data_IF_384301620321
#
_entry.id   IF_384301620321
#
_cell.length_a   1.000
_cell.length_b   1.000
_cell.length_c   1.000
_cell.angle_alpha   90.00
_cell.angle_beta   90.00
_cell.angle_gamma   90.00
#
_symmetry.space_group_name_H-M   'P 1'
#
loop_
_entity.id
_entity.type
_entity.pdbx_description
1 polymer ?
#
# COMPACT_ATOMS: atom_id res chain seq x y z
N UNK A 1 15.32 31.62 0.05
CA UNK A 1 15.29 30.95 0.63
C UNK A 1 14.31 31.45 2.37
N UNK A 2 13.14 30.96 2.48
CA UNK A 2 12.31 30.90 3.33
C UNK A 2 11.59 30.34 3.82
N UNK A 3 11.69 29.06 3.53
CA UNK A 3 11.29 27.95 3.91
C UNK A 3 11.68 27.48 4.98
N UNK A 4 11.36 26.46 5.83
CA UNK A 4 11.60 26.24 7.20
C UNK A 4 12.48 24.37 6.56
N UNK A 5 13.08 24.03 7.48
CA UNK A 5 14.36 23.32 7.00
C UNK A 5 13.98 21.37 6.85
N UNK A 6 12.48 21.44 7.85
CA UNK A 6 11.43 20.40 7.44
C UNK A 6 10.04 20.19 6.59
N UNK A 7 10.31 21.53 5.77
CA UNK A 7 8.87 21.71 4.86
C UNK A 7 9.43 20.73 3.99
N UNK A 8 8.17 19.66 3.43
CA UNK A 8 7.70 18.89 2.70
C UNK A 8 7.42 19.45 1.53
N UNK A 9 8.28 19.23 0.61
CA UNK A 9 8.00 19.49 -1.44
C UNK A 9 7.33 17.93 -1.98
N UNK A 10 6.29 17.99 -2.77
CA UNK A 10 5.98 16.99 -3.34
C UNK A 10 5.79 17.49 -4.68
N UNK A 11 5.59 16.81 -5.94
CA UNK A 11 5.53 17.24 -7.43
C UNK A 11 3.88 16.05 -7.54
N UNK A 12 3.48 16.89 -8.58
CA UNK A 12 2.52 15.65 -9.26
C UNK A 12 3.06 15.65 -10.74
N UNK A 13 3.64 14.34 -11.03
CA UNK A 13 4.22 13.79 -11.99
C UNK A 13 3.02 12.40 -12.29
N UNK A 14 2.55 12.61 -13.59
CA UNK A 14 1.77 11.61 -13.95
C UNK A 14 2.76 10.38 -14.33
N UNK A 15 3.87 10.37 -15.35
CA UNK A 15 4.40 9.68 -16.24
C UNK A 15 5.78 10.60 -16.33
N UNK A 16 6.85 9.30 -16.75
CA UNK A 16 8.72 9.71 -16.85
C UNK A 16 8.86 8.60 -15.85
N UNK A 17 10.58 9.62 -15.60
CA UNK A 17 11.34 9.12 -14.46
C UNK A 17 11.57 10.32 -13.33
N UNK A 18 10.76 9.52 -12.60
CA UNK A 18 10.99 10.29 -11.32
C UNK A 18 12.13 11.05 -11.05
N UNK A 19 12.98 10.58 -10.91
CA UNK A 19 14.52 10.99 -10.68
C UNK A 19 14.77 12.41 -11.43
N UNK A 20 14.18 13.01 -12.07
CA UNK A 20 14.93 14.27 -12.89
C UNK A 20 13.78 14.91 -12.08
N UNK A 21 13.06 15.22 -10.80
CA UNK A 21 12.02 16.18 -10.16
C UNK A 21 12.43 15.41 -9.02
N UNK A 22 12.92 14.20 -8.63
CA UNK A 22 13.15 13.68 -6.73
C UNK A 22 14.70 13.72 -7.01
N UNK A 23 15.21 14.72 -6.15
CA UNK A 23 16.49 14.45 -6.20
C UNK A 23 16.96 15.53 -4.62
N UNK A 24 17.87 15.65 -4.25
CA UNK A 24 18.41 16.77 -3.46
C UNK A 24 18.36 18.17 -3.57
N UNK A 25 18.29 18.45 -4.93
CA UNK A 25 18.04 19.95 -4.97
C UNK A 25 16.81 20.44 -5.31
N UNK A 26 15.68 18.99 -5.23
CA UNK A 26 14.35 19.19 -6.27
C UNK A 26 13.02 19.38 -4.92
N UNK A 27 12.68 17.98 -5.42
CA UNK A 27 11.50 17.52 -4.72
C UNK A 27 11.54 16.62 -3.50
N UNK A 28 11.46 16.38 -2.75
CA UNK A 28 11.21 15.32 -1.58
C UNK A 28 10.91 14.31 -1.95
N UNK A 29 9.64 13.94 -2.74
CA UNK A 29 9.01 13.19 -3.25
C UNK A 29 7.51 13.50 -4.45
N UNK A 30 7.30 12.57 -5.38
CA UNK A 30 6.78 12.83 -6.22
C UNK A 30 4.76 11.86 -6.56
N UNK A 31 4.26 12.03 -7.01
CA UNK A 31 2.78 11.26 -6.98
C UNK A 31 3.15 9.82 -8.14
N UNK A 32 3.07 8.66 -7.41
CA UNK A 32 3.58 7.39 -7.85
C UNK A 32 2.11 6.88 -8.55
N UNK A 33 1.71 7.52 -9.83
CA UNK A 33 0.66 7.35 -10.56
C UNK A 33 0.78 5.77 -11.62
N UNK A 34 2.06 5.52 -11.55
CA UNK A 34 2.13 4.13 -12.04
C UNK A 34 2.29 2.74 -11.13
N UNK A 35 2.49 2.99 -9.53
CA UNK A 35 1.72 2.23 -8.68
C UNK A 35 -0.18 2.13 -8.56
N UNK A 36 -0.34 3.66 -8.82
CA UNK A 36 -1.87 3.70 -8.71
C UNK A 36 -2.83 2.75 -9.64
N UNK A 37 -2.24 2.45 -11.15
CA UNK A 37 -2.32 1.80 -12.18
C UNK A 37 -2.52 0.57 -11.83
N UNK A 38 -1.54 0.39 -11.02
CA UNK A 38 -1.23 -1.40 -10.59
C UNK A 38 -2.10 -1.81 -9.67
N UNK A 39 -2.41 -0.98 -8.61
CA UNK A 39 -3.02 -0.96 -7.35
C UNK A 39 -4.47 -1.63 -7.84
N UNK A 40 -5.14 -0.82 -8.62
CA UNK A 40 -6.65 -1.08 -8.80
C UNK A 40 -6.75 -2.44 -9.55
N UNK A 41 -5.91 -2.75 -10.80
CA UNK A 41 -5.92 -3.32 -12.34
C UNK A 41 -5.76 -4.66 -11.30
N UNK A 42 -5.13 -4.45 -10.48
CA UNK A 42 -4.28 -6.42 -9.73
C UNK A 42 -5.61 -6.70 -9.06
N UNK A 43 -6.52 -6.04 -8.47
CA UNK A 43 -7.63 -6.37 -7.88
C UNK A 43 -8.86 -6.12 -9.08
N UNK A 44 -9.02 -5.52 -9.85
CA UNK A 44 -10.12 -5.88 -10.72
C UNK A 44 -9.69 -6.96 -11.95
N UNK A 45 -8.67 -7.25 -12.51
CA UNK A 45 -7.93 -8.52 -12.98
C UNK A 45 -7.85 -10.04 -12.12
N UNK A 46 -7.75 -9.68 -10.78
CA UNK A 46 -7.47 -10.81 -10.11
C UNK A 46 -5.94 -11.51 -9.93
N UNK A 47 -4.88 -10.47 -10.50
CA UNK A 47 -3.79 -10.37 -11.12
C UNK A 47 -2.61 -9.64 -9.81
N UNK A 48 -2.41 -10.21 -8.92
CA UNK A 48 -1.09 -9.52 -8.43
C UNK A 48 0.18 -9.09 -8.93
N UNK A 49 0.49 -9.76 -9.51
CA UNK A 49 1.82 -9.91 -10.62
C UNK A 49 1.86 -8.44 -11.34
N UNK A 50 0.62 -7.90 -11.47
CA UNK A 50 1.01 -6.39 -11.71
C UNK A 50 1.24 -5.21 -11.00
N UNK A 51 0.75 -5.38 -9.77
CA UNK A 51 1.39 -4.49 -8.81
C UNK A 51 2.42 -4.99 -8.44
N UNK A 52 2.99 -6.24 -8.03
CA UNK A 52 4.17 -6.59 -7.53
C UNK A 52 5.26 -6.35 -8.72
N UNK A 53 5.20 -6.19 -9.94
CA UNK A 53 6.16 -6.14 -11.29
C UNK A 53 6.48 -4.54 -10.70
N UNK A 54 5.51 -3.09 -10.67
CA UNK A 54 5.74 -2.28 -10.29
C UNK A 54 6.75 -1.50 -9.15
N UNK A 55 6.08 -3.05 -8.69
CA UNK A 55 6.87 -2.85 -7.14
C UNK A 55 8.63 -3.20 -7.32
N UNK A 56 8.63 -4.25 -7.79
CA UNK A 56 10.11 -4.86 -7.98
C UNK A 56 10.71 -3.22 -9.33
N UNK A 57 10.16 -3.30 -9.80
CA UNK A 57 10.55 -2.28 -10.73
C UNK A 57 11.32 -0.87 -9.99
N UNK A 58 10.73 -0.42 -8.67
CA UNK A 58 10.50 0.99 -8.44
C UNK A 58 11.51 0.24 -7.16
N UNK A 59 11.38 -0.75 -6.43
CA UNK A 59 12.04 -0.56 -4.76
C UNK A 59 12.64 -2.30 -4.62
N UNK A 60 12.57 -2.79 -5.60
CA UNK A 60 13.07 -4.33 -5.52
C UNK A 60 14.82 -4.36 -5.48
N UNK A 61 15.33 -5.62 -5.01
CA UNK A 61 16.35 -5.56 -5.02
C UNK A 61 17.57 -5.38 -5.94
N UNK A 62 17.29 -5.51 -6.76
CA UNK A 62 18.24 -5.14 -8.18
C UNK A 62 18.85 -3.83 -8.26
N UNK A 63 19.78 -3.82 -9.37
CA UNK A 63 20.49 -2.51 -8.92
C UNK A 63 20.17 -1.74 -10.13
N UNK A 64 19.14 -1.88 -11.26
CA UNK A 64 18.38 -1.31 -11.87
C UNK A 64 16.81 -1.08 -11.01
N UNK A 65 16.98 -1.29 -10.20
CA UNK A 65 15.74 -0.63 -9.42
C UNK A 65 15.42 0.94 -9.52
N UNK A 66 14.39 1.91 -9.89
CA UNK A 66 14.35 3.01 -10.47
C UNK A 66 14.59 3.98 -9.03
N UNK A 67 13.78 3.89 -7.91
CA UNK A 67 13.75 4.72 -6.56
C UNK A 67 14.00 3.85 -5.42
N UNK A 68 14.87 2.65 -5.19
CA UNK A 68 15.44 2.24 -3.90
C UNK A 68 15.78 3.68 -3.24
N UNK A 69 15.12 3.61 -2.10
CA UNK A 69 15.12 4.24 -0.88
C UNK A 69 14.55 5.67 -0.89
N UNK A 70 14.09 6.08 -1.86
CA UNK A 70 12.81 7.37 -1.87
C UNK A 70 11.62 6.80 -1.88
N UNK A 71 11.10 7.94 -1.17
CA UNK A 71 9.36 7.91 -0.77
C UNK A 71 8.67 8.53 -1.58
N UNK A 72 7.95 7.57 -2.41
CA UNK A 72 6.72 8.33 -3.74
C UNK A 72 5.55 8.37 -2.82
N UNK A 73 4.63 9.97 -3.34
CA UNK A 73 3.25 9.64 -2.46
C UNK A 73 2.68 8.36 -3.20
N UNK A 74 1.98 7.90 -2.94
CA UNK A 74 1.76 6.59 -3.28
C UNK A 74 -0.54 6.59 -2.60
N UNK A 75 -1.00 6.58 -3.69
CA UNK A 75 -2.33 6.67 -3.60
C UNK A 75 -3.50 5.55 -3.80
N UNK A 76 -4.44 5.19 -3.53
CA UNK A 76 -5.51 4.52 -4.44
C UNK A 76 -6.93 5.34 -4.94
N UNK A 77 -6.48 6.57 -4.70
CA UNK A 77 -7.29 7.44 -5.80
C UNK A 77 -6.74 9.26 -5.18
N UNK A 78 -7.20 10.40 -5.91
CA UNK A 78 -7.04 11.27 -5.84
C UNK A 78 -8.40 12.12 -6.38
N UNK A 79 -7.97 13.65 -6.39
CA UNK A 79 -9.36 14.68 -6.80
C UNK A 79 -9.35 14.63 -8.32
N UNK A 80 -8.22 13.95 -9.10
CA UNK A 80 -7.98 14.01 -10.62
C UNK A 80 -8.95 12.22 -11.02
N UNK A 81 -9.04 11.06 -10.60
CA UNK A 81 -9.36 10.14 -10.88
C UNK A 81 -10.89 9.91 -9.86
N UNK A 82 -11.23 8.60 -10.87
CA UNK A 82 -12.30 8.14 -10.25
C UNK A 82 -11.96 6.93 -9.11
N UNK A 83 -13.15 7.55 -8.05
CA UNK A 83 -12.89 6.85 -6.38
C UNK A 83 -12.03 5.29 -6.59
N UNK A 84 -11.51 5.17 -5.29
CA UNK A 84 -11.59 3.99 -5.25
C UNK A 84 -13.04 2.43 -5.09
N UNK A 85 -13.83 3.24 -4.32
CA UNK A 85 -15.03 2.47 -4.10
C UNK A 85 -15.73 2.44 -5.44
N UNK A 86 -15.53 3.31 -6.53
CA UNK A 86 -16.03 3.30 -7.56
C UNK A 86 -15.23 2.56 -8.55
N UNK A 87 -14.41 2.22 -8.85
CA UNK A 87 -13.76 1.63 -9.87
C UNK A 87 -12.92 0.28 -9.49
N UNK A 88 -12.94 0.04 -8.19
CA UNK A 88 -12.91 -1.57 -7.67
C UNK A 88 -14.20 -1.96 -8.09
N UNK A 89 -14.10 -3.43 -8.93
CA UNK A 89 -14.93 -4.38 -9.37
C UNK A 89 -16.05 -4.90 -7.86
N UNK A 90 -15.07 -5.24 -7.01
CA UNK A 90 -15.48 -6.08 -5.70
C UNK A 90 -15.44 -5.11 -4.53
N UNK A 91 -16.48 -5.31 -3.89
CA UNK A 91 -16.56 -4.05 -2.77
C UNK A 91 -15.15 -4.84 -1.46
N UNK A 92 -15.27 -6.23 -1.69
CA UNK A 92 -14.49 -6.98 -0.37
C UNK A 92 -12.57 -6.46 -0.90
N UNK A 93 -12.26 -5.43 -1.51
CA UNK A 93 -11.07 -6.02 -2.09
C UNK A 93 -10.58 -4.50 -1.42
N UNK A 94 -11.70 -3.44 -1.28
CA UNK A 94 -11.27 -1.94 -0.64
C UNK A 94 -10.61 -1.87 0.52
N UNK A 95 -10.76 -2.55 1.96
CA UNK A 95 -9.46 -2.50 2.21
C UNK A 95 -8.66 -3.46 2.23
N UNK A 96 -8.40 -4.21 1.30
CA UNK A 96 -7.17 -4.73 1.05
C UNK A 96 -6.05 -3.74 -0.27
N UNK A 97 -6.90 -3.13 -0.64
CA UNK A 97 -6.19 -2.07 -1.46
C UNK A 97 -5.13 -1.38 -0.62
N UNK A 98 -6.02 -0.75 -0.16
CA UNK A 98 -5.44 0.31 0.89
C UNK A 98 -4.35 -0.47 1.89
N UNK A 99 -4.66 -2.02 2.71
CA UNK A 99 -3.75 -2.51 3.27
C UNK A 99 -2.32 -2.78 2.11
N UNK A 100 -2.67 -3.04 0.92
CA UNK A 100 -1.47 -3.30 -0.01
C UNK A 100 -0.69 -1.98 -0.16
N UNK A 101 -1.41 -0.72 -0.08
CA UNK A 101 -1.15 0.60 -0.10
C UNK A 101 -0.32 1.13 0.99
N UNK A 102 -0.72 0.94 2.44
CA UNK A 102 0.30 1.22 3.64
C UNK A 102 1.12 0.47 4.08
N UNK A 103 1.24 -1.32 3.18
CA UNK A 103 1.79 -2.30 3.23
C UNK A 103 3.65 -1.86 2.34
N UNK A 104 3.28 -1.20 1.22
CA UNK A 104 4.19 -0.98 0.43
C UNK A 104 5.22 0.38 0.69
N UNK A 105 6.49 0.08 -0.34
CA UNK A 105 7.27 1.59 0.12
C UNK A 105 6.51 2.63 -0.36
N UNK A 106 7.34 3.99 0.17
CA UNK A 106 6.49 5.11 -0.34
C UNK A 106 5.74 5.49 1.43
N UNK A 107 5.26 6.65 0.44
CA UNK A 107 4.54 7.30 1.79
C UNK A 107 2.56 7.56 1.49
N UNK A 108 2.28 6.43 2.12
CA UNK A 108 0.16 6.55 2.06
C UNK A 108 -0.30 7.97 2.06
N UNK A 109 -1.22 7.88 0.99
CA UNK A 109 -2.19 9.33 1.03
C UNK A 109 -3.59 8.67 0.66
N UNK A 110 -4.57 9.34 1.56
CA UNK A 110 -5.77 8.83 1.77
C UNK A 110 -6.61 10.02 1.01
N UNK A 111 -7.10 10.34 0.41
CA UNK A 111 -7.85 11.31 -0.46
C UNK A 111 -9.09 11.50 0.78
N UNK A 112 -10.02 12.54 0.90
CA UNK A 112 -10.83 12.78 1.99
C UNK A 112 -12.40 11.96 1.63
N UNK A 113 -13.06 10.87 2.13
CA UNK A 113 -14.03 10.99 1.71
C UNK A 113 -13.86 9.19 1.04
N UNK A 114 -12.65 9.05 0.68
CA UNK A 114 -12.34 7.83 0.20
C UNK A 114 -12.03 6.72 1.54
N UNK A 115 -11.94 7.56 2.83
CA UNK A 115 -11.63 6.45 4.01
C UNK A 115 -13.28 5.73 4.57
N UNK A 116 -13.82 6.48 4.25
CA UNK A 116 -15.68 5.58 4.42
C UNK A 116 -16.12 5.05 3.16
N UNK A 117 -15.38 5.28 2.51
CA UNK A 117 -15.77 4.48 0.73
C UNK A 117 -16.83 5.20 -0.09
N UNK A 118 -16.38 7.03 -0.31
CA UNK A 118 -16.98 7.36 -1.31
C UNK A 118 -17.19 7.31 -2.23
N UNK A 119 -18.24 7.40 -3.17
CA UNK A 119 -18.05 6.98 -4.69
C UNK A 119 -18.05 8.46 -5.20
N UNK A 120 -18.21 8.17 -6.41
CA UNK A 120 -17.71 9.21 -7.86
C UNK A 120 -16.77 8.49 -8.37
N UNK A 121 -17.60 8.82 -10.33
CA UNK A 121 -16.51 8.21 -11.35
C UNK A 121 -16.30 10.04 -11.83
N UNK A 122 -14.87 10.01 -13.13
CA UNK A 122 -14.18 10.40 -13.54
C UNK A 122 -15.16 11.29 -14.35
N UNK A 123 -16.07 10.62 -14.70
CA UNK A 123 -16.60 10.83 -15.90
C UNK A 123 -18.08 11.65 -15.23
N UNK A 124 -18.43 11.75 -14.10
CA UNK A 124 -18.96 12.15 -13.47
C UNK A 124 -18.79 14.29 -13.77
N UNK A 125 -17.88 14.31 -13.61
CA UNK A 125 -16.58 15.72 -13.23
C UNK A 125 -16.36 15.88 -12.32
N UNK A 126 -15.33 17.09 -12.33
CA UNK A 126 -14.74 17.34 -11.01
C UNK A 126 -15.69 17.77 -9.53
N UNK A 127 -17.18 18.15 -10.06
CA UNK A 127 -17.91 18.48 -8.78
C UNK A 127 -18.45 17.38 -8.12
N UNK A 128 -17.95 16.05 -8.76
CA UNK A 128 -18.52 14.63 -8.20
C UNK A 128 -16.95 13.82 -7.39
N UNK A 129 -16.03 14.05 -7.61
CA UNK A 129 -14.86 14.04 -7.58
C UNK A 129 -14.51 14.68 -6.04
N UNK A 130 -14.57 15.81 -6.46
CA UNK A 130 -14.18 16.88 -5.12
C UNK A 130 -15.68 17.28 -4.31
N UNK A 131 -16.64 16.48 -4.08
CA UNK A 131 -17.75 16.77 -3.52
C UNK A 131 -17.38 17.40 -1.84
N UNK A 132 -17.83 18.17 -1.55
CA UNK A 132 -18.44 18.76 0.18
C UNK A 132 -18.94 17.91 0.69
N UNK A 133 -18.56 17.67 1.67
CA UNK A 133 -19.02 16.60 2.72
C UNK A 133 -19.32 17.58 3.68
N UNK A 134 -20.76 17.39 4.40
CA UNK A 134 -21.31 18.63 5.40
C UNK A 134 -21.06 17.72 7.11
N UNK A 135 -20.12 16.52 7.12
CA UNK A 135 -20.02 15.58 7.80
C UNK A 135 -18.88 14.49 7.61
N UNK A 136 -18.03 14.02 8.28
CA UNK A 136 -17.61 12.72 8.31
C UNK A 136 -18.25 11.94 8.66
N UNK A 137 -17.51 10.79 8.19
CA UNK A 137 -18.14 9.68 8.39
C UNK A 137 -17.37 8.80 9.18
N UNK A 138 -17.26 7.97 9.88
CA UNK A 138 -16.85 6.84 10.66
C UNK A 138 -17.03 5.41 10.50
N UNK A 139 -16.91 4.17 9.93
CA UNK A 139 -17.13 2.88 9.50
C UNK A 139 -16.04 1.97 9.71
N UNK A 140 -16.35 0.55 9.11
CA UNK A 140 -14.96 -0.25 9.27
C UNK A 140 -14.29 0.11 8.65
N UNK A 141 -14.11 0.90 7.82
CA UNK A 141 -13.07 0.76 6.79
C UNK A 141 -12.27 1.72 7.09
N UNK A 142 -12.71 2.88 7.72
CA UNK A 142 -12.19 3.95 8.53
C UNK A 142 -11.33 3.22 9.88
N UNK A 143 -12.22 2.58 10.70
CA UNK A 143 -11.48 1.67 11.53
C UNK A 143 -10.27 0.90 10.91
N UNK A 144 -10.47 0.03 10.03
CA UNK A 144 -9.24 -0.65 9.63
C UNK A 144 -8.22 0.77 8.97
N UNK A 145 -8.82 1.39 8.13
CA UNK A 145 -7.32 2.56 7.86
C UNK A 145 -6.99 3.07 8.77
N UNK A 146 -7.22 2.99 9.95
CA UNK A 146 -6.66 3.75 11.15
C UNK A 146 -5.59 3.03 11.45
N UNK A 147 -5.67 1.42 12.06
CA UNK A 147 -5.13 0.46 12.08
C UNK A 147 -4.01 0.28 11.17
N UNK A 148 -3.97 0.47 10.17
CA UNK A 148 -3.16 0.33 9.30
C UNK A 148 -2.20 1.89 9.45
N UNK A 149 -2.50 2.58 9.28
CA UNK A 149 -1.84 4.21 9.63
C UNK A 149 -1.05 4.13 11.00
N UNK A 150 -1.65 3.75 12.54
CA UNK A 150 -0.71 3.13 13.10
C UNK A 150 0.12 2.17 13.08
N UNK A 151 0.09 1.25 12.48
CA UNK A 151 0.99 0.14 12.22
C UNK A 151 2.23 0.62 11.24
N UNK A 152 2.00 1.47 10.53
CA UNK A 152 2.78 2.05 9.62
C UNK A 152 3.77 3.34 10.43
N UNK A 153 2.87 3.51 11.11
CA UNK A 153 4.01 4.71 12.09
C UNK A 153 4.97 4.17 13.20
N UNK A 154 4.58 3.14 13.67
CA UNK A 154 5.18 2.92 14.48
C UNK A 154 6.24 1.70 13.82
N UNK A 155 6.33 1.23 13.27
CA UNK A 155 6.81 0.30 12.28
C UNK A 155 8.35 1.09 11.16
N UNK A 156 9.72 1.02 11.70
CA UNK A 156 10.70 1.39 10.90
C UNK A 156 10.36 0.88 9.77
N UNK A 157 10.66 -0.85 9.34
CA UNK A 157 10.59 -1.49 7.93
C UNK A 157 9.38 -1.18 7.47
N UNK A 158 7.91 -1.02 7.78
CA UNK A 158 6.87 -0.53 6.77
C UNK A 158 7.37 0.98 6.35
N UNK A 159 8.48 1.77 7.07
CA UNK A 159 8.43 3.20 6.57
C UNK A 159 9.90 3.28 5.87
N UNK A 160 10.67 2.56 5.93
CA UNK A 160 12.32 2.51 5.37
C UNK A 160 12.62 1.60 4.98
N UNK A 161 11.85 0.45 5.04
CA UNK A 161 12.65 -0.92 5.26
C UNK A 161 12.61 -1.23 3.72
N UNK A 162 13.76 -1.79 2.78
CA UNK A 162 13.81 -2.75 1.88
C UNK A 162 12.65 -3.76 1.42
N UNK A 163 12.57 -3.77 0.09
CA UNK A 163 10.96 -4.63 -0.54
C UNK A 163 11.87 -5.40 -1.10
N UNK A 164 11.00 -7.03 -0.64
CA UNK A 164 11.60 -7.87 -1.39
C UNK A 164 10.28 -9.02 -1.27
N UNK A 165 9.83 -9.39 -2.57
CA UNK A 165 8.82 -10.34 -2.67
C UNK A 165 8.88 -11.82 -2.33
N UNK A 166 7.83 -12.74 -1.36
CA UNK A 166 8.45 -13.46 -1.03
C UNK A 166 7.45 -14.70 -1.89
N UNK A 167 6.42 -14.25 -1.87
CA UNK A 167 5.20 -15.46 -2.61
C UNK A 167 4.28 -14.58 -3.36
N UNK A 168 3.79 -15.31 -4.23
CA UNK A 168 3.65 -14.44 -5.24
C UNK A 168 2.71 -15.15 -6.06
N UNK A 169 1.17 -14.97 -6.06
CA UNK A 169 0.22 -15.58 -7.07
C UNK A 169 -0.68 -14.66 -7.90
N UNK A 170 -2.10 -15.29 -8.07
CA UNK A 170 -2.49 -14.57 -9.37
C UNK A 170 -3.72 -13.34 -8.72
N UNK A 171 -3.65 -14.34 -6.90
CA UNK A 171 -4.88 -13.49 -6.00
C UNK A 171 -4.08 -13.36 -4.89
N UNK A 172 -2.66 -13.74 -4.41
CA UNK A 172 -2.40 -13.47 -3.02
C UNK A 172 -0.87 -13.25 -3.16
N UNK A 173 -0.51 -12.47 -2.18
CA UNK A 173 0.93 -11.58 -2.44
C UNK A 173 1.11 -11.62 -1.04
N UNK A 174 2.64 -11.93 -0.93
CA UNK A 174 2.93 -11.93 0.59
C UNK A 174 4.64 -11.18 0.06
N UNK A 175 4.76 -9.72 1.00
CA UNK A 175 5.94 -9.31 0.18
C UNK A 175 6.84 -8.99 1.98
N UNK A 176 7.94 -8.95 1.68
CA UNK A 176 8.66 -8.39 2.68
C UNK A 176 9.07 -7.02 3.02
N UNK A 177 8.87 -5.79 4.08
CA UNK A 177 9.66 -5.06 4.14
C UNK A 177 10.53 -5.32 5.64
N UNK A 178 12.17 -4.55 5.19
CA UNK A 178 13.10 -5.17 6.11
C UNK A 178 13.70 -3.66 6.32
N UNK A 179 14.70 -3.40 7.28
CA UNK A 179 15.74 -2.98 7.93
C UNK A 179 16.99 -3.52 8.61
N UNK A 180 17.38 -2.92 8.83
CA UNK A 180 18.68 -3.86 9.91
C UNK A 180 18.13 -4.02 11.26
N UNK A 181 17.30 -3.61 11.92
CA UNK A 181 16.12 -3.55 13.27
C UNK A 181 15.17 -4.45 13.28
N UNK A 182 14.30 -4.13 12.12
CA UNK A 182 13.13 -5.13 11.95
C UNK A 182 12.29 -4.83 10.63
N UNK A 183 11.75 -6.25 11.18
CA UNK A 183 11.30 -7.00 9.63
C UNK A 183 9.91 -6.94 9.77
N UNK A 184 8.80 -6.98 8.47
CA UNK A 184 7.42 -6.86 8.72
C UNK A 184 7.07 -7.96 7.11
N UNK A 185 6.25 -8.46 7.36
CA UNK A 185 5.54 -9.19 6.12
C UNK A 185 4.66 -8.86 6.29
N UNK A 186 4.01 -8.68 4.91
CA UNK A 186 2.97 -7.81 4.53
C UNK A 186 2.47 -8.73 3.64
N UNK A 187 0.82 -9.68 4.45
CA UNK A 187 0.12 -10.69 3.13
C UNK A 187 -1.40 -10.30 2.88
N UNK A 188 -1.67 -10.58 1.96
CA UNK A 188 -2.85 -10.12 1.24
C UNK A 188 -3.08 -11.78 0.52
N UNK A 189 -4.48 -11.48 0.86
CA UNK A 189 -5.56 -12.67 0.29
C UNK A 189 -6.53 -11.83 -0.46
N UNK A 190 -6.72 -12.04 -1.99
CA UNK A 190 -7.55 -11.10 -2.63
C UNK A 190 -9.10 -12.41 -2.81
N UNK A 191 -9.05 -13.27 -2.64
CA UNK A 191 -9.07 -14.31 -3.26
C UNK A 191 -10.93 -14.57 -2.49
N UNK A 192 -11.74 -15.44 -2.62
CA UNK A 192 -13.15 -15.62 -1.49
C UNK A 192 -12.99 -16.94 -1.07
N UNK A 193 -11.33 -17.66 -1.29
CA UNK A 193 -11.35 -18.79 -0.87
C UNK A 193 -9.92 -18.47 0.14
N UNK A 194 -9.94 -19.51 1.66
CA UNK A 194 -8.99 -19.63 2.22
C UNK A 194 -7.19 -20.04 1.47
N UNK A 195 -6.79 -19.31 1.76
CA UNK A 195 -5.54 -19.60 0.80
C UNK A 195 -4.22 -20.29 2.11
N UNK A 196 -3.92 -21.60 1.96
CA UNK A 196 -2.98 -21.66 3.16
C UNK A 196 -1.31 -21.26 2.35
N UNK A 197 -0.88 -20.37 2.78
CA UNK A 197 0.87 -20.25 1.96
C UNK A 197 1.83 -20.62 2.88
N UNK A 198 2.56 -21.10 1.57
CA UNK A 198 3.97 -22.15 2.67
C UNK A 198 5.44 -21.25 1.96
N UNK A 199 6.10 -20.85 2.73
CA UNK A 199 6.92 -19.96 2.47
C UNK A 199 7.82 -20.53 3.65
N UNK A 200 9.42 -19.87 3.32
CA UNK A 200 10.04 -19.50 4.83
C UNK A 200 10.20 -17.73 5.57
N UNK A 201 9.48 -18.50 6.64
CA UNK A 201 9.07 -17.20 7.80
C UNK A 201 10.43 -16.47 8.02
N UNK A 202 11.73 -17.47 7.95
CA UNK A 202 12.87 -16.93 8.64
C UNK A 202 12.31 -17.00 10.41
N UNK A 203 11.45 -17.30 10.91
CA UNK A 203 11.23 -17.18 11.86
C UNK A 203 10.02 -18.27 12.84
N UNK A 204 9.64 -18.46 13.75
CA UNK A 204 8.69 -19.32 14.54
C UNK A 204 7.04 -18.77 14.56
N UNK A 205 7.50 -17.44 15.07
CA UNK A 205 6.61 -16.51 15.31
C UNK A 205 6.57 -15.07 15.28
N UNK A 206 5.20 -14.41 14.87
CA UNK A 206 5.43 -12.83 14.61
C UNK A 206 4.11 -11.97 15.39
N UNK A 207 4.05 -11.25 15.36
CA UNK A 207 2.87 -10.63 15.73
C UNK A 207 2.47 -9.88 15.02
N UNK A 208 1.35 -9.56 14.32
CA UNK A 208 0.32 -8.99 13.56
C UNK A 208 0.30 -7.57 13.80
N UNK A 209 0.15 -6.71 13.51
CA UNK A 209 0.13 -5.49 13.71
C UNK A 209 -1.33 -4.44 13.83
N UNK A 210 -1.88 -5.11 12.76
CA UNK A 210 -3.07 -4.64 12.24
C UNK A 210 -4.13 -5.17 13.61
N UNK A 211 -4.01 -6.60 14.18
CA UNK A 211 -4.87 -6.96 15.36
C UNK A 211 -4.23 -7.21 16.87
N UNK A 212 -2.67 -7.04 16.53
CA UNK A 212 -2.04 -7.27 17.62
C UNK A 212 -2.04 -8.93 18.36
N UNK A 213 -2.30 -10.01 17.54
CA UNK A 213 -2.41 -11.34 18.14
C UNK A 213 -1.15 -11.82 17.08
N UNK A 214 -0.44 -12.97 17.94
CA UNK A 214 0.55 -13.92 17.84
C UNK A 214 -0.11 -14.60 16.36
N UNK A 215 0.87 -15.06 15.11
CA UNK A 215 0.92 -15.61 14.01
C UNK A 215 1.76 -16.64 14.45
N UNK A 216 1.74 -18.19 14.05
CA UNK A 216 2.59 -19.20 14.18
C UNK A 216 2.95 -19.77 12.70
N UNK A 217 4.19 -19.49 12.35
CA UNK A 217 4.39 -20.05 11.03
C UNK A 217 4.45 -21.76 10.83
N UNK A 218 4.48 -22.27 12.02
CA UNK A 218 4.37 -23.83 11.91
C UNK A 218 3.03 -24.35 10.90
N UNK A 219 3.78 -25.38 10.24
CA UNK A 219 2.96 -25.99 9.36
C UNK A 219 2.09 -24.86 8.00
N UNK A 220 2.74 -23.68 7.73
CA UNK A 220 2.02 -22.84 6.65
C UNK A 220 1.35 -21.76 7.24
N UNK A 221 0.76 -20.99 6.70
CA UNK A 221 0.18 -19.35 7.20
C UNK A 221 -1.29 -19.82 6.56
N UNK A 222 -2.18 -19.69 7.32
CA UNK A 222 -3.77 -19.73 6.26
C UNK A 222 -3.72 -18.43 6.38
N UNK A 223 -4.39 -18.06 5.06
CA UNK A 223 -5.07 -16.61 4.70
C UNK A 223 -6.36 -16.88 4.74
N UNK A 224 -7.43 -15.84 5.46
CA UNK A 224 -8.96 -16.23 5.58
C UNK A 224 -9.11 -15.45 4.33
N UNK A 225 -10.20 -16.05 3.94
CA UNK A 225 -10.86 -14.56 2.71
C UNK A 225 -10.61 -13.71 2.63
N UNK A 226 -10.29 -12.28 1.46
CA UNK A 226 -9.96 -11.21 2.02
C UNK A 226 -9.83 -10.60 2.91
N UNK A 227 -8.56 -10.88 2.82
CA UNK A 227 -7.85 -10.76 4.27
C UNK A 227 -6.42 -9.93 4.33
N UNK A 228 -5.79 -9.18 5.02
CA UNK A 228 -4.51 -8.78 5.09
C UNK A 228 -4.09 -8.87 6.41
N UNK A 229 -2.37 -9.23 6.33
CA UNK A 229 -2.20 -9.36 8.06
C UNK A 229 -0.71 -8.46 7.40
N UNK A 230 0.54 -7.77 8.69
CA UNK A 230 1.25 -6.91 9.11
C UNK A 230 2.05 -7.81 10.02
N UNK A 231 2.39 -9.37 9.87
CA UNK A 231 3.43 -9.80 10.28
C UNK A 231 4.72 -9.01 11.28
N UNK A 232 4.64 -8.59 11.93
CA UNK A 232 6.06 -8.27 12.72
C UNK A 232 6.73 -9.67 13.19
N UNK A 233 8.04 -9.60 12.82
CA UNK A 233 8.90 -10.39 13.73
C UNK A 233 9.92 -10.06 14.87
N UNK A 234 9.54 -10.69 16.28
CA UNK A 234 10.42 -10.36 16.91
C UNK A 234 11.72 -10.87 16.65
N UNK A 235 12.90 -10.15 17.35
CA UNK A 235 13.78 -10.68 17.02
C UNK A 235 14.31 -11.24 18.81
#
# INVERSE_FOLDING_TARGET
DGLKPDFFLVGETLHGDYNQWMNDSMLHSVTNYECYKGLYSSFNSMNMFEINHSLLRQFGPDNWTLYKGKHLLSFVDNHDVTRVASILSNENHLPLIYALAFGMPGIPCVYYGSEWGAKAKKEDGDPALRACFEKPEWNDLTTFISKLAEAKKHSNALNYGDFRSVLLTNRQCIFERKTDSERVLVAINADDQPFMAHFDAGCGTAVDLITGETHDFGGGSELAPYSAAYWKMER
#
